data_IF_641136263611
#
_entry.id   IF_641136263611
#
_cell.length_a   1.000
_cell.length_b   1.000
_cell.length_c   1.000
_cell.angle_alpha   90.00
_cell.angle_beta   90.00
_cell.angle_gamma   90.00
#
_symmetry.space_group_name_H-M   'P 1'
#
loop_
_entity.id
_entity.type
_entity.pdbx_description
1 polymer ?
#
# COMPACT_ATOMS: atom_id res chain seq x y z
N UNK A 1 12.71 5.37 -21.01
CA UNK A 1 11.67 5.09 -20.47
C UNK A 1 12.03 5.95 -19.08
N UNK A 2 11.20 6.84 -18.35
CA UNK A 2 11.33 7.12 -17.12
C UNK A 2 10.92 6.21 -16.45
N UNK A 3 11.70 5.46 -15.42
CA UNK A 3 11.10 4.80 -14.07
C UNK A 3 11.07 6.00 -13.40
N UNK A 4 9.30 5.42 -12.74
CA UNK A 4 9.11 6.56 -11.93
C UNK A 4 9.73 5.79 -10.92
N UNK A 5 9.49 6.67 -9.63
CA UNK A 5 9.37 6.59 -7.96
C UNK A 5 8.11 5.45 -7.45
N UNK A 6 9.30 4.29 -7.09
CA UNK A 6 7.95 2.74 -6.72
C UNK A 6 7.96 3.17 -4.97
N UNK A 7 7.07 3.06 -4.48
CA UNK A 7 5.84 3.20 -3.21
C UNK A 7 5.42 1.86 -3.26
N UNK A 8 5.85 1.23 -1.90
CA UNK A 8 5.28 -0.42 -1.79
C UNK A 8 5.68 -0.41 0.33
N UNK A 9 4.81 -1.25 0.54
CA UNK A 9 4.68 -1.45 1.77
C UNK A 9 5.58 -2.57 1.99
N UNK A 10 6.35 -2.78 2.71
CA UNK A 10 7.55 -4.12 3.36
C UNK A 10 7.27 -4.60 4.30
N UNK A 11 7.41 -5.99 4.80
CA UNK A 11 6.81 -6.41 6.42
C UNK A 11 8.22 -6.53 6.59
N UNK A 12 8.57 -6.05 8.27
CA UNK A 12 9.09 -6.06 8.42
C UNK A 12 10.26 -4.61 8.22
N UNK A 13 11.13 -4.64 7.41
CA UNK A 13 11.83 -3.21 7.17
C UNK A 13 12.09 -3.12 5.50
N UNK A 14 11.93 -2.06 5.34
CA UNK A 14 12.22 -1.60 3.80
C UNK A 14 13.67 -2.63 2.57
N UNK A 15 13.79 -2.85 2.01
CA UNK A 15 15.12 -3.35 0.71
C UNK A 15 16.02 -2.29 0.87
N UNK A 16 17.04 -2.16 1.25
CA UNK A 16 18.32 -1.13 1.32
C UNK A 16 18.54 -0.01 0.67
N UNK A 17 18.05 -0.01 -0.90
CA UNK A 17 17.86 0.70 -2.00
C UNK A 17 16.61 1.38 -1.29
N UNK A 18 15.36 1.31 -0.81
CA UNK A 18 14.72 2.29 -0.47
C UNK A 18 14.90 2.80 0.87
N UNK A 19 13.92 4.58 0.35
CA UNK A 19 13.58 5.02 1.41
C UNK A 19 12.60 5.25 2.31
N UNK A 20 12.79 4.28 3.68
CA UNK A 20 11.45 4.65 4.43
C UNK A 20 11.08 6.06 4.60
N UNK A 21 9.09 6.41 4.24
CA UNK A 21 8.61 7.33 4.24
C UNK A 21 7.79 7.18 5.13
N UNK A 22 8.00 6.11 6.32
CA UNK A 22 7.13 5.88 7.36
C UNK A 22 7.81 5.12 8.75
N UNK A 23 7.62 5.22 9.97
CA UNK A 23 8.06 4.42 10.95
C UNK A 23 7.24 3.31 10.68
N UNK A 24 7.46 1.78 11.24
CA UNK A 24 6.51 0.24 10.68
C UNK A 24 5.52 0.61 11.66
N UNK A 25 4.32 0.26 10.97
CA UNK A 25 3.08 0.68 11.29
C UNK A 25 3.02 -0.77 11.77
N UNK A 26 2.32 -1.47 12.54
CA UNK A 26 2.71 -2.91 12.77
C UNK A 26 3.28 -3.91 11.92
N UNK A 27 4.22 -3.89 12.00
CA UNK A 27 5.65 -4.63 11.39
C UNK A 27 5.72 -4.15 9.63
N UNK A 28 4.50 -3.43 9.25
CA UNK A 28 4.81 -2.91 7.81
C UNK A 28 5.65 -1.42 7.71
N UNK A 29 6.37 -1.22 7.17
CA UNK A 29 7.05 -0.08 6.42
C UNK A 29 6.42 0.47 5.32
N UNK A 30 6.55 1.51 5.05
CA UNK A 30 6.12 1.93 2.89
C UNK A 30 7.65 2.58 3.23
N UNK A 31 8.01 2.34 1.79
CA UNK A 31 9.14 2.87 1.35
C UNK A 31 9.20 3.28 -0.15
N UNK A 32 9.64 4.24 -0.39
CA UNK A 32 9.95 4.83 -1.69
C UNK A 32 10.94 3.65 -2.78
N UNK A 33 11.41 3.25 -3.54
CA UNK A 33 12.69 3.15 -4.21
C UNK A 33 12.88 3.77 -5.47
N UNK A 34 14.21 4.20 -5.92
CA UNK A 34 13.76 5.93 -6.89
C UNK A 34 13.37 5.07 -8.59
N UNK A 35 13.47 3.15 -8.97
CA UNK A 35 12.71 2.53 -9.84
C UNK A 35 12.74 1.43 -9.46
N UNK A 36 11.49 0.59 -10.01
CA UNK A 36 11.32 -0.95 -9.75
C UNK A 36 12.77 -2.06 -9.76
N UNK A 37 13.99 -1.04 -10.69
CA UNK A 37 15.00 -2.01 -10.81
C UNK A 37 15.61 -2.12 -9.43
N UNK A 38 15.74 -0.64 -8.59
CA UNK A 38 16.28 -0.26 -7.36
C UNK A 38 15.21 -1.51 -6.83
N UNK A 39 14.03 -1.82 -6.91
CA UNK A 39 13.20 -2.90 -5.64
C UNK A 39 13.48 -4.00 -5.37
N UNK A 40 13.65 -4.37 -6.88
CA UNK A 40 14.45 -5.91 -7.37
C UNK A 40 15.88 -6.36 -6.77
N UNK A 41 16.77 -5.30 -6.72
CA UNK A 41 18.30 -5.09 -6.54
C UNK A 41 18.15 -5.46 -5.13
N UNK A 42 16.98 -4.65 -4.24
CA UNK A 42 17.58 -4.25 -3.03
C UNK A 42 16.58 -5.59 -2.65
N UNK A 43 15.63 -6.53 -2.95
CA UNK A 43 15.25 -7.80 -2.82
C UNK A 43 16.03 -8.78 -2.95
N UNK A 44 16.93 -9.03 -4.15
CA UNK A 44 17.95 -9.46 -4.31
C UNK A 44 19.01 -9.37 -3.42
N UNK A 45 19.52 -8.67 -2.75
CA UNK A 45 20.60 -8.25 -1.87
C UNK A 45 19.92 -9.11 -0.18
N UNK A 46 18.71 -8.52 -0.39
CA UNK A 46 18.18 -9.14 0.98
C UNK A 46 18.60 -11.30 0.54
N UNK A 47 17.71 -11.89 -0.33
CA UNK A 47 18.41 -13.08 -0.56
C UNK A 47 19.30 -13.46 -0.74
N UNK A 48 20.10 -12.86 -1.32
CA UNK A 48 21.44 -12.85 -1.16
C UNK A 48 22.19 -13.35 0.09
N UNK A 49 21.75 -12.05 1.32
CA UNK A 49 22.16 -12.10 3.16
C UNK A 49 21.72 -13.23 3.31
N UNK A 50 20.82 -14.59 2.73
CA UNK A 50 20.16 -15.28 3.52
C UNK A 50 18.68 -14.72 4.06
N UNK A 51 17.97 -13.86 4.10
CA UNK A 51 16.80 -13.29 4.34
C UNK A 51 15.73 -13.98 2.99
N UNK A 52 14.42 -13.89 4.22
CA UNK A 52 13.88 -14.37 3.09
C UNK A 52 12.91 -12.83 2.84
N UNK A 53 13.03 -12.37 1.29
CA UNK A 53 12.09 -11.35 0.65
C UNK A 53 10.82 -10.71 1.26
N UNK A 54 10.95 -10.01 2.19
CA UNK A 54 9.48 -9.14 2.57
C UNK A 54 8.57 -9.31 1.20
N UNK A 55 7.19 -9.97 1.83
CA UNK A 55 5.78 -9.69 0.86
C UNK A 55 5.80 -8.18 1.05
N UNK A 56 5.22 -7.45 -0.33
CA UNK A 56 4.82 -6.51 -0.88
C UNK A 56 3.25 -5.85 -1.12
N UNK A 57 3.21 -4.90 -0.31
CA UNK A 57 1.56 -4.40 -0.62
C UNK A 57 1.20 -3.39 -1.62
N UNK A 58 0.58 -3.91 -2.21
CA UNK A 58 0.88 -3.07 -3.72
C UNK A 58 -1.48 -2.82 -4.27
N UNK A 59 -1.86 -2.28 -4.91
CA UNK A 59 -2.87 -1.56 -5.65
C UNK A 59 -3.64 -2.88 -5.40
N UNK A 60 -2.71 -4.48 -6.19
CA UNK A 60 -2.86 -5.20 -6.72
C UNK A 60 -3.17 -6.16 -5.25
N UNK A 61 -2.78 -6.38 -4.47
CA UNK A 61 -2.41 -7.17 -3.10
C UNK A 61 -1.45 -7.09 -2.73
N UNK A 62 -1.01 -7.84 -1.69
CA UNK A 62 0.18 -8.41 -0.87
C UNK A 62 0.54 -9.12 -2.39
N UNK A 63 1.48 -8.96 -2.89
CA UNK A 63 2.54 -9.54 -3.57
C UNK A 63 3.78 -10.07 -3.41
N UNK A 64 4.01 -11.18 -3.92
CA UNK A 64 5.58 -11.96 -3.90
C UNK A 64 6.53 -11.05 -4.51
N UNK A 65 7.59 -10.93 -3.85
CA UNK A 65 8.70 -9.81 -4.38
C UNK A 65 8.92 -10.48 -6.22
N UNK A 66 8.77 -11.56 -6.56
CA UNK A 66 8.75 -12.35 -7.56
C UNK A 66 7.41 -12.30 -8.60
N UNK A 67 6.15 -11.85 -8.28
CA UNK A 67 5.13 -11.38 -8.72
C UNK A 67 5.97 -10.64 -9.85
N UNK A 68 5.36 -10.84 -11.23
CA UNK A 68 5.42 -9.81 -12.70
C UNK A 68 4.56 -8.99 -13.21
N UNK A 69 3.34 -8.75 -11.93
CA UNK A 69 2.67 -7.96 -11.41
C UNK A 69 3.71 -6.53 -10.81
N UNK A 70 4.23 -6.78 -9.86
CA UNK A 70 4.93 -6.19 -9.07
C UNK A 70 5.76 -4.47 -9.69
N UNK A 71 5.77 -4.50 -11.16
CA UNK A 71 6.14 -3.90 -12.04
C UNK A 71 5.01 -2.64 -12.53
N UNK A 72 3.53 -3.28 -12.94
CA UNK A 72 2.82 -2.42 -12.77
C UNK A 72 2.37 -2.01 -11.68
N UNK A 73 2.04 -1.98 -10.55
CA UNK A 73 1.71 -1.78 -8.91
C UNK A 73 2.41 -0.74 -8.66
N UNK A 74 3.59 -0.33 -9.20
CA UNK A 74 4.28 0.56 -8.16
C UNK A 74 4.02 2.31 -8.79
N UNK A 75 2.66 2.86 -8.39
CA UNK A 75 2.77 3.96 -7.79
C UNK A 75 1.48 4.15 -6.86
N UNK A 76 1.78 5.54 -6.30
CA UNK A 76 0.72 6.70 -5.87
C UNK A 76 1.18 6.80 -4.59
N UNK A 77 0.88 8.00 -4.06
CA UNK A 77 1.07 8.24 -3.16
C UNK A 77 -0.36 9.02 -2.49
N UNK A 78 -1.32 8.27 -3.17
CA UNK A 78 -2.86 8.72 -2.91
C UNK A 78 -3.57 7.41 -2.62
N UNK A 79 -4.36 6.45 -1.95
CA UNK A 79 -5.13 5.35 -1.95
C UNK A 79 -6.83 6.12 -1.58
N UNK A 80 -7.56 5.24 -2.77
CA UNK A 80 -8.74 5.66 -2.87
C UNK A 80 -9.52 4.73 -3.42
N UNK A 81 -10.94 4.73 -3.22
CA UNK A 81 -11.80 3.76 -3.81
C UNK A 81 -12.00 2.43 -2.75
N UNK A 82 -12.05 1.20 -3.14
CA UNK A 82 -12.29 -0.37 -2.65
C UNK A 82 -10.77 -0.36 -1.76
N UNK A 83 -10.65 -0.12 -0.50
CA UNK A 83 -9.41 -0.59 -0.01
C UNK A 83 -9.57 -1.78 1.15
N UNK A 84 -8.74 -2.57 1.38
CA UNK A 84 -8.35 -2.94 2.17
C UNK A 84 -7.17 -2.60 2.92
N UNK A 85 -7.10 -2.52 4.71
CA UNK A 85 -6.76 -2.19 5.51
C UNK A 85 -6.35 -2.47 6.57
N UNK A 86 -5.30 -2.66 7.20
CA UNK A 86 -4.77 -3.55 8.36
C UNK A 86 -4.70 -2.36 9.37
N UNK A 87 -5.16 -2.41 10.74
CA UNK A 87 -5.26 -1.78 11.79
C UNK A 87 -4.54 -2.08 12.59
N UNK A 88 -3.63 -0.67 12.97
CA UNK A 88 -2.93 -0.64 14.18
C UNK A 88 -3.08 -0.48 15.44
N UNK A 89 -4.18 -0.07 16.10
CA UNK A 89 -4.33 0.35 17.14
C UNK A 89 -6.25 -0.68 17.38
N UNK A 90 -6.20 -1.28 16.60
CA UNK A 90 -7.44 -2.35 16.81
C UNK A 90 -8.86 -1.49 15.90
N UNK A 91 -10.16 -2.62 16.01
CA UNK A 91 -10.33 -2.47 15.08
C UNK A 91 -11.31 -1.19 15.21
N UNK A 92 -12.22 -0.82 16.77
CA UNK A 92 -12.86 0.44 17.10
C UNK A 92 -12.14 1.55 16.16
N UNK A 93 -10.92 1.63 16.95
CA UNK A 93 -10.47 3.10 16.18
C UNK A 93 -9.97 3.54 14.72
N UNK A 94 -9.73 2.24 14.01
CA UNK A 94 -9.59 2.22 12.65
C UNK A 94 -10.96 2.60 12.08
N UNK A 95 -12.32 2.35 12.46
CA UNK A 95 -13.67 1.89 12.16
C UNK A 95 -13.45 3.88 12.36
N UNK A 96 -13.22 4.43 13.35
CA UNK A 96 -13.55 5.78 14.04
C UNK A 96 -12.57 6.85 13.13
N UNK A 97 -11.73 6.29 12.83
CA UNK A 97 -10.51 6.76 11.44
C UNK A 97 -11.19 6.69 10.39
N UNK A 98 -11.52 5.44 9.70
CA UNK A 98 -12.57 5.71 8.26
C UNK A 98 -13.47 6.57 8.05
N UNK A 99 -14.23 6.92 9.19
CA UNK A 99 -15.26 8.03 9.55
C UNK A 99 -14.54 9.10 9.28
N UNK A 100 -13.21 9.57 9.88
CA UNK A 100 -12.83 10.82 10.39
C UNK A 100 -12.04 10.85 8.37
N UNK A 101 -11.83 10.40 7.68
CA UNK A 101 -11.19 10.11 6.43
C UNK A 101 -12.23 10.64 5.03
N UNK A 102 -13.75 9.85 6.47
CA UNK A 102 -14.63 9.97 5.07
C UNK A 102 -14.96 8.55 4.45
N UNK A 103 -15.02 7.74 4.89
CA UNK A 103 -15.36 6.63 3.93
C UNK A 103 -17.10 6.08 4.02
N UNK A 104 -17.25 6.26 3.30
CA UNK A 104 -18.54 5.60 2.65
C UNK A 104 -19.13 4.13 3.40
N UNK A 105 -18.02 3.07 3.48
CA UNK A 105 -18.25 1.78 3.71
C UNK A 105 -17.39 1.53 4.38
N UNK A 106 -17.09 0.47 5.50
CA UNK A 106 -16.23 -0.60 6.14
C UNK A 106 -17.31 -1.37 6.54
N UNK A 107 -16.07 -2.86 6.58
CA UNK A 107 -16.56 -4.15 6.55
C UNK A 107 -15.10 -4.64 7.80
N UNK A 108 -15.43 -5.48 8.49
CA UNK A 108 -14.34 -6.29 9.25
C UNK A 108 -14.44 -7.41 9.09
N UNK A 109 -13.22 -7.86 8.83
CA UNK A 109 -13.10 -9.31 8.40
C UNK A 109 -11.63 -10.07 9.26
N UNK A 110 -12.35 -10.62 10.86
CA UNK A 110 -11.25 -10.80 11.30
C UNK A 110 -10.38 -9.24 11.80
N UNK A 111 -9.37 -9.42 11.41
CA UNK A 111 -8.10 -7.72 11.39
C UNK A 111 -7.98 -7.22 10.37
N UNK A 112 -8.53 -7.38 9.37
CA UNK A 112 -8.45 -6.89 8.01
C UNK A 112 -9.58 -5.62 7.71
N UNK A 113 -9.74 -5.15 7.62
CA UNK A 113 -10.57 -3.77 8.09
C UNK A 113 -11.28 -3.42 5.78
N UNK A 114 -12.15 -3.69 5.46
CA UNK A 114 -12.29 -3.48 3.70
C UNK A 114 -13.46 -2.06 4.17
N UNK A 115 -13.10 -0.81 2.79
CA UNK A 115 -13.81 0.05 3.14
C UNK A 115 -13.50 0.34 1.96
N UNK A 116 -14.79 1.42 2.10
CA UNK A 116 -14.65 2.34 0.92
C UNK A 116 -14.15 3.68 0.72
N UNK A 117 -13.22 4.52 0.58
CA UNK A 117 -12.72 5.59 1.43
C UNK A 117 -12.30 6.80 -0.35
N UNK A 118 -12.65 8.10 -0.13
CA UNK A 118 -12.40 8.83 -1.09
C UNK A 118 -10.64 8.83 -1.43
N UNK A 119 -10.01 9.38 -2.57
CA UNK A 119 -8.88 9.80 -2.75
C UNK A 119 -7.85 10.20 -1.52
N UNK A 120 -7.30 9.67 -0.67
CA UNK A 120 -6.99 9.85 0.56
C UNK A 120 -5.25 9.59 0.55
N UNK A 121 -4.34 11.20 0.92
CA UNK A 121 -3.18 10.53 1.32
C UNK A 121 -2.58 9.45 1.76
N UNK A 122 -1.63 8.75 1.36
CA UNK A 122 -0.96 7.81 2.30
C UNK A 122 -0.02 7.90 3.92
N UNK A 123 0.23 8.89 3.58
CA UNK A 123 0.75 9.05 5.13
C UNK A 123 -0.35 9.74 6.34
N UNK A 124 -1.35 10.11 5.29
CA UNK A 124 -2.78 11.10 6.31
C UNK A 124 -3.27 8.79 7.14
N UNK A 125 -3.15 7.93 5.86
CA UNK A 125 -3.37 6.89 6.28
C UNK A 125 -2.95 6.27 7.63
N UNK A 126 -1.41 6.31 7.13
CA UNK A 126 -0.30 5.94 8.25
C UNK A 126 -0.70 6.66 9.63
N UNK A 127 -0.94 8.19 9.50
CA UNK A 127 -0.84 8.54 10.51
C UNK A 127 -1.85 7.77 11.35
N UNK A 128 -2.62 7.77 11.37
CA UNK A 128 -3.87 7.20 11.67
C UNK A 128 -3.86 5.49 11.99
N UNK A 129 -2.73 4.83 11.72
CA UNK A 129 -2.36 3.76 12.19
C UNK A 129 -3.47 2.60 11.03
N UNK A 130 -3.64 3.42 10.04
CA UNK A 130 -4.42 2.58 8.82
C UNK A 130 -3.46 1.69 7.58
N UNK A 131 -2.96 0.81 7.92
CA UNK A 131 -2.09 0.48 6.64
C UNK A 131 -2.58 -0.13 5.62
N UNK A 132 -2.57 0.53 4.38
CA UNK A 132 -3.17 -0.44 2.93
C UNK A 132 -2.62 -1.33 2.59
N UNK A 133 -3.12 -2.66 2.37
CA UNK A 133 -2.95 -3.73 1.82
C UNK A 133 -3.09 -4.06 0.00
N UNK A 134 -4.23 -3.04 0.11
CA UNK A 134 -4.42 -3.25 -1.42
C UNK A 134 -5.54 -2.16 -1.91
N UNK A 135 -5.54 -1.61 -2.89
CA UNK A 135 -6.77 -0.86 -3.34
C UNK A 135 -7.12 -1.18 -4.41
N UNK A 136 -8.42 -0.74 -4.67
CA UNK A 136 -8.83 -0.34 -6.03
C UNK A 136 -8.87 0.85 -6.42
N UNK A 137 -8.57 2.01 -7.68
CA UNK A 137 -8.98 3.11 -7.76
C UNK A 137 -10.69 3.05 -8.25
N UNK A 138 -11.40 4.02 -7.76
CA UNK A 138 -12.82 3.86 -8.10
C UNK A 138 -12.73 4.03 -9.69
N UNK A 139 -13.87 3.10 -9.79
CA UNK A 139 -13.75 3.02 -11.89
C UNK A 139 -14.22 4.77 -12.09
N UNK A 140 -13.03 5.15 -12.60
CA UNK A 140 -13.80 6.38 -13.03
C UNK A 140 -14.74 5.87 -14.65
N UNK A 141 -16.23 6.28 -14.07
CA UNK A 141 -17.51 6.33 -14.87
C UNK A 141 -17.17 7.66 -15.66
N UNK A 142 -16.44 7.67 -16.98
CA UNK A 142 -16.51 8.65 -18.20
C UNK A 142 -17.59 8.58 -18.25
N UNK A 143 -18.26 9.63 -17.42
CA UNK A 143 -19.71 10.05 -18.16
C UNK A 143 -19.78 10.16 -19.63
N UNK A 144 -19.59 9.34 -20.87
CA UNK A 144 -19.86 9.82 -22.05
C UNK A 144 -20.98 10.88 -21.90
N UNK A 145 -20.31 11.72 -22.64
CA UNK A 145 -21.02 12.87 -23.03
C UNK A 145 -21.85 12.39 -24.48
N UNK A 146 -23.66 12.37 -23.70
CA UNK A 146 -24.24 12.14 -25.09
C UNK A 146 -24.22 12.94 -26.17
N UNK A 147 -24.05 12.39 -27.26
CA UNK A 147 -24.17 12.82 -28.84
C UNK A 147 -24.79 13.97 -28.85
#
# INVERSE_FOLDING_TARGET
>A
MAGGAVVAAFRGRAPGRCRELSEPVNGWVWAECRSVQDLYAGLAEEARAGRQPSPVATPYGVLDPLDPRLEEACTYGRVGGAVKLKPSSGVADALKALLEVGATYAKVNGSIVEAEIPETPLEELLARGLVPLSWQKPARVELARAP
#
